data_IF_824955364560
#
_entry.id   IF_824955364560
#
_cell.length_a   1.000
_cell.length_b   1.000
_cell.length_c   1.000
_cell.angle_alpha   90.00
_cell.angle_beta   90.00
_cell.angle_gamma   90.00
#
_symmetry.space_group_name_H-M   'P 1'
#
loop_
_entity.id
_entity.type
_entity.pdbx_description
1 polymer ?
#
# COMPACT_ATOMS: atom_id res chain seq x y z
N UNK A 1 64.23 12.18 4.34
CA UNK A 1 63.52 11.33 3.90
C UNK A 1 63.30 10.02 4.08
N UNK A 2 62.17 9.65 4.11
CA UNK A 2 60.47 9.67 4.19
C UNK A 2 59.98 9.53 5.62
N UNK A 3 59.17 11.01 5.18
CA UNK A 3 57.95 11.27 5.01
C UNK A 3 56.65 9.48 4.64
N UNK A 4 55.73 9.65 6.31
CA UNK A 4 54.76 8.73 5.57
C UNK A 4 53.68 9.57 5.24
N UNK A 5 52.90 8.83 4.22
CA UNK A 5 51.77 9.89 3.82
C UNK A 5 50.40 9.34 4.62
N UNK A 6 49.86 9.98 5.61
CA UNK A 6 48.73 10.41 5.38
C UNK A 6 47.60 8.99 4.81
N UNK A 7 46.79 8.85 5.62
CA UNK A 7 45.25 8.41 5.79
C UNK A 7 44.66 7.84 3.91
N UNK A 8 44.59 6.94 4.18
CA UNK A 8 43.67 6.42 2.51
C UNK A 8 42.18 6.71 3.46
N UNK A 9 42.03 7.54 2.72
CA UNK A 9 40.39 7.41 2.73
C UNK A 9 38.73 7.27 2.63
N UNK A 10 38.29 7.20 3.62
CA UNK A 10 37.33 6.89 3.45
C UNK A 10 36.20 5.98 3.05
N UNK A 11 35.89 4.56 3.01
CA UNK A 11 34.95 3.61 2.17
C UNK A 11 33.62 4.49 2.53
N UNK A 12 33.16 5.38 1.93
CA UNK A 12 31.56 5.89 1.63
C UNK A 12 30.80 4.55 1.29
N UNK A 13 31.01 3.30 1.93
CA UNK A 13 29.77 2.22 1.76
C UNK A 13 28.41 3.08 1.77
N UNK A 14 27.93 3.38 0.69
CA UNK A 14 26.69 3.86 0.22
C UNK A 14 25.85 2.95 0.28
N UNK A 15 24.76 3.32 1.82
CA UNK A 15 23.89 3.08 2.82
C UNK A 15 23.00 3.34 1.63
N UNK A 16 22.16 2.41 0.84
CA UNK A 16 21.30 2.00 0.12
C UNK A 16 20.08 1.78 1.02
N UNK A 17 19.24 2.63 1.95
CA UNK A 17 18.57 2.76 2.43
C UNK A 17 17.11 2.35 1.28
N UNK A 18 17.23 1.06 1.00
CA UNK A 18 16.03 0.35 0.32
C UNK A 18 14.92 1.18 1.18
N UNK A 19 14.23 2.15 0.56
CA UNK A 19 12.46 2.66 1.43
C UNK A 19 12.22 1.32 1.14
N UNK A 20 11.88 0.42 2.26
CA UNK A 20 11.23 -0.09 3.09
C UNK A 20 9.63 0.75 3.08
N UNK A 21 8.91 0.90 1.97
CA UNK A 21 7.70 1.32 1.91
C UNK A 21 6.65 0.58 3.22
N UNK A 22 6.49 1.50 4.05
CA UNK A 22 6.35 1.27 5.35
C UNK A 22 4.74 0.78 5.29
N UNK A 23 4.41 -1.22 4.69
CA UNK A 23 3.38 -1.36 4.20
C UNK A 23 2.20 -1.56 5.13
N UNK A 24 2.66 -1.51 6.48
CA UNK A 24 2.04 -1.43 8.19
C UNK A 24 1.21 -0.58 8.46
N UNK A 25 1.24 1.01 7.48
CA UNK A 25 0.22 2.04 7.61
C UNK A 25 -1.94 1.76 7.29
N UNK A 26 -2.28 1.64 8.15
CA UNK A 26 -4.08 1.52 7.83
C UNK A 26 -3.91 3.19 6.96
N UNK A 27 -4.59 2.65 5.85
CA UNK A 27 -4.92 3.46 4.88
C UNK A 27 -6.57 4.00 5.16
N UNK A 28 -7.01 4.61 4.66
CA UNK A 28 -8.55 4.92 4.63
C UNK A 28 -9.03 5.38 2.99
N UNK A 29 -9.89 4.51 2.36
CA UNK A 29 -9.99 4.68 1.01
C UNK A 29 -11.85 5.28 0.98
N UNK A 30 -11.87 5.97 0.53
CA UNK A 30 -13.21 7.06 -0.06
C UNK A 30 -13.50 6.06 -1.14
N UNK A 31 -15.04 6.13 -1.26
CA UNK A 31 -15.89 5.97 -2.79
C UNK A 31 -17.15 6.92 -2.82
N UNK A 32 -17.50 6.64 -3.78
CA UNK A 32 -18.55 7.30 -4.33
C UNK A 32 -20.05 7.07 -2.96
N UNK A 33 -20.56 8.17 -3.12
CA UNK A 33 -21.75 7.98 -2.32
C UNK A 33 -21.75 8.29 -0.71
N UNK A 34 -20.48 8.70 -0.27
CA UNK A 34 -19.80 9.10 0.59
C UNK A 34 -19.65 7.63 1.33
N UNK A 35 -19.05 5.99 1.07
CA UNK A 35 -18.74 5.07 1.30
C UNK A 35 -17.81 5.03 1.80
N UNK A 36 -17.03 4.50 2.77
CA UNK A 36 -15.31 4.24 3.30
C UNK A 36 -15.35 3.31 3.86
N UNK A 37 -13.75 2.61 3.68
CA UNK A 37 -13.39 1.56 4.39
C UNK A 37 -12.23 2.03 4.53
N UNK A 38 -10.99 1.46 6.08
CA UNK A 38 -10.03 0.90 6.44
C UNK A 38 -9.39 0.01 5.51
N UNK A 39 -7.65 0.38 5.37
CA UNK A 39 -7.28 -0.61 4.61
C UNK A 39 -5.88 -1.02 4.91
N UNK A 40 -5.59 -2.26 5.03
CA UNK A 40 -4.26 -2.23 5.78
C UNK A 40 -3.21 -3.42 4.96
N UNK A 41 -2.51 -3.39 4.73
CA UNK A 41 -1.59 -4.32 3.64
C UNK A 41 -0.74 -5.03 4.44
N UNK A 42 -0.59 -6.17 4.88
CA UNK A 42 0.29 -7.61 5.63
C UNK A 42 0.78 -8.53 4.85
N UNK A 43 2.02 -8.03 4.13
CA UNK A 43 2.78 -8.96 3.57
C UNK A 43 2.17 -9.45 2.12
N UNK A 44 0.99 -10.61 2.36
CA UNK A 44 0.40 -11.10 1.21
C UNK A 44 -1.24 -11.30 1.47
N UNK A 45 -1.45 -10.39 2.44
CA UNK A 45 -2.61 -10.13 2.91
C UNK A 45 -2.80 -8.72 2.65
N UNK A 46 -4.48 -8.32 2.74
CA UNK A 46 -4.64 -7.26 2.82
C UNK A 46 -6.09 -6.81 3.50
N UNK A 47 -6.06 -6.65 4.75
CA UNK A 47 -7.59 -6.96 5.86
C UNK A 47 -8.29 -5.54 5.57
N UNK A 48 -9.35 -5.45 5.29
CA UNK A 48 -10.40 -4.32 4.31
C UNK A 48 -11.14 -4.40 5.66
N UNK A 49 -11.33 -3.15 6.36
CA UNK A 49 -12.06 -2.84 7.71
C UNK A 49 -13.62 -2.11 6.72
N UNK A 50 -14.54 -2.86 7.36
CA UNK A 50 -16.14 -2.20 7.26
C UNK A 50 -16.23 -1.75 8.17
N UNK A 51 -17.47 -0.82 8.13
CA UNK A 51 -17.74 -0.52 9.69
C UNK A 51 -18.30 -1.80 10.53
N UNK A 52 -18.87 -2.84 10.22
CA UNK A 52 -19.34 -4.30 10.94
C UNK A 52 -18.11 -5.32 11.37
N UNK A 53 -17.29 -5.28 10.02
CA UNK A 53 -16.80 -6.71 9.80
C UNK A 53 -15.73 -6.60 9.48
N UNK A 54 -14.21 -7.22 9.41
CA UNK A 54 -13.09 -7.54 8.59
C UNK A 54 -13.17 -8.12 7.48
N UNK A 55 -13.09 -7.99 6.47
CA UNK A 55 -12.50 -8.97 5.46
C UNK A 55 -10.85 -8.90 5.37
N UNK A 56 -10.92 -10.54 4.73
CA UNK A 56 -9.31 -10.73 4.86
C UNK A 56 -8.82 -11.48 3.65
N UNK A 57 -7.78 -10.84 2.62
CA UNK A 57 -8.52 -10.85 1.26
C UNK A 57 -6.62 -11.33 0.82
N UNK A 58 -6.53 -12.49 -0.31
CA UNK A 58 -5.13 -12.93 -0.02
C UNK A 58 -4.39 -12.62 -1.37
N UNK A 59 -3.41 -12.43 -1.67
CA UNK A 59 -2.74 -11.68 -2.84
C UNK A 59 -2.73 -12.49 -3.74
N UNK A 60 -3.00 -12.42 -4.89
CA UNK A 60 -3.24 -13.08 -6.27
C UNK A 60 -2.43 -12.45 -7.43
N UNK A 61 -1.26 -13.43 -8.25
CA UNK A 61 -1.41 -12.47 -9.30
C UNK A 61 -1.67 -11.74 -10.39
N UNK A 62 -1.86 -11.15 -10.75
CA UNK A 62 -2.34 -10.05 -11.70
C UNK A 62 -1.66 -9.51 -12.42
N UNK A 63 -1.87 -8.87 -14.04
CA UNK A 63 -1.08 -8.16 -14.59
C UNK A 63 -1.96 -6.90 -14.89
N UNK A 64 -2.69 -6.57 -13.62
CA UNK A 64 -3.55 -5.57 -13.09
C UNK A 64 -3.14 -5.21 -11.94
N UNK A 65 -2.64 -4.16 -11.66
CA UNK A 65 -1.94 -3.79 -9.97
C UNK A 65 -1.38 -4.77 -8.98
N UNK A 66 -2.05 -4.57 -7.35
CA UNK A 66 -1.99 -5.47 -6.18
C UNK A 66 -3.55 -5.68 -6.55
N UNK A 67 -3.60 -7.25 -6.53
CA UNK A 67 -4.68 -7.93 -6.65
C UNK A 67 -4.66 -8.72 -5.08
N UNK A 68 -6.31 -9.00 -4.76
CA UNK A 68 -6.11 -9.64 -3.53
C UNK A 68 -7.64 -10.22 -3.16
N UNK A 69 -7.93 -11.50 -3.28
CA UNK A 69 -9.32 -11.81 -3.22
C UNK A 69 -9.10 -13.04 -2.37
N UNK A 70 -10.91 -13.24 -2.17
CA UNK A 70 -11.33 -14.29 -1.45
C UNK A 70 -12.28 -14.74 -1.71
N UNK A 71 -13.43 -15.61 -1.11
CA UNK A 71 -14.49 -15.86 -1.95
C UNK A 71 -15.85 -14.37 -1.95
N UNK A 72 -15.40 -13.80 -0.70
CA UNK A 72 -16.54 -12.90 -0.49
C UNK A 72 -16.05 -11.27 -1.54
N UNK A 73 -15.46 -10.83 -1.28
CA UNK A 73 -14.42 -9.60 -2.34
C UNK A 73 -13.38 -9.96 -3.00
N UNK A 74 -13.31 -8.95 -3.71
CA UNK A 74 -12.03 -8.65 -4.51
C UNK A 74 -11.36 -7.51 -4.31
N UNK A 75 -10.54 -7.03 -4.34
CA UNK A 75 -9.62 -5.63 -3.87
C UNK A 75 -8.53 -5.81 -4.97
N UNK A 76 -8.42 -4.39 -5.79
CA UNK A 76 -7.55 -3.99 -6.94
C UNK A 76 -6.88 -2.92 -6.30
N UNK A 77 -5.75 -2.70 -5.87
CA UNK A 77 -4.95 -1.48 -6.06
C UNK A 77 -3.97 -0.95 -6.84
N UNK A 78 -3.83 -0.04 -7.34
CA UNK A 78 -3.10 0.66 -8.89
C UNK A 78 -3.10 1.94 -8.51
N UNK A 79 -2.10 2.57 -8.02
CA UNK A 79 -1.34 3.93 -7.42
C UNK A 79 -3.02 4.46 -6.34
N UNK A 80 -3.68 5.63 -6.66
CA UNK A 80 -4.62 6.02 -6.12
C UNK A 80 -5.99 5.45 -6.08
N UNK A 81 -6.22 4.53 -7.42
CA UNK A 81 -7.67 3.72 -8.09
C UNK A 81 -7.80 2.62 -6.94
N UNK A 82 -8.57 2.81 -6.65
CA UNK A 82 -9.22 1.47 -5.57
C UNK A 82 -10.33 0.34 -6.50
N UNK A 83 -10.01 -0.34 -6.85
CA UNK A 83 -11.51 -1.31 -7.53
C UNK A 83 -11.68 -2.00 -6.09
N UNK A 84 -12.81 -2.29 -5.37
CA UNK A 84 -13.50 -2.76 -4.39
C UNK A 84 -14.52 -3.42 -5.11
N UNK A 85 -14.82 -4.89 -4.83
CA UNK A 85 -16.33 -5.11 -5.05
C UNK A 85 -16.57 -6.33 -3.64
N UNK A 86 -17.67 -6.10 -3.39
CA UNK A 86 -18.20 -7.03 -2.25
C UNK A 86 -19.17 -7.89 -2.89
N UNK A 87 -19.18 -9.42 -2.68
CA UNK A 87 -20.25 -9.98 -3.24
C UNK A 87 -21.60 -9.93 -2.68
N UNK A 88 -22.27 -9.89 -3.46
CA UNK A 88 -23.75 -9.14 -3.11
C UNK A 88 -23.92 -7.31 -2.36
N UNK A 89 -23.29 -6.89 -3.08
CA UNK A 89 -22.78 -5.24 -2.98
C UNK A 89 -21.60 -4.61 -4.00
N UNK A 90 -22.46 -4.19 -4.65
CA UNK A 90 -22.59 -3.18 -5.87
C UNK A 90 -21.61 -1.64 -5.84
N UNK A 91 -22.33 -1.20 -4.61
CA UNK A 91 -21.89 0.49 -4.05
C UNK A 91 -21.22 0.76 -4.36
N UNK A 92 -19.79 -0.25 -3.91
CA UNK A 92 -18.36 0.40 -3.69
C UNK A 92 -17.84 1.01 -5.66
N UNK A 93 -18.59 1.76 -5.53
CA UNK A 93 -17.95 2.57 -6.96
C UNK A 93 -16.82 3.70 -6.69
N UNK A 94 -16.06 4.14 -7.72
CA UNK A 94 -14.97 5.34 -7.73
C UNK A 94 -14.21 5.39 -6.64
N UNK A 95 -13.83 4.33 -6.03
CA UNK A 95 -12.76 4.37 -4.78
C UNK A 95 -11.62 4.83 -4.95
N UNK A 96 -10.64 5.27 -4.05
CA UNK A 96 -9.83 5.77 -4.01
C UNK A 96 -9.18 5.75 -2.94
N UNK A 97 -7.35 6.15 -2.48
CA UNK A 97 -6.86 6.29 -1.36
C UNK A 97 -7.00 8.25 -0.90
N UNK A 98 -7.49 8.14 0.30
CA UNK A 98 -7.51 9.16 1.27
C UNK A 98 -6.61 9.61 1.64
N UNK A 99 -5.56 10.02 0.93
CA UNK A 99 -4.16 10.70 0.95
C UNK A 99 -4.51 12.28 1.59
N UNK A 100 -4.11 12.54 3.01
CA UNK A 100 -4.27 14.10 3.38
C UNK A 100 -3.30 14.38 2.50
N UNK A 101 -3.70 15.94 1.25
CA UNK A 101 -2.90 16.26 0.70
C UNK A 101 -2.39 17.18 1.12
N UNK A 102 -0.87 16.67 0.78
CA UNK A 102 0.22 17.73 1.22
C UNK A 102 1.69 17.17 1.39
N UNK A 103 2.29 16.79 0.18
CA UNK A 103 3.84 17.52 0.58
C UNK A 103 4.94 17.74 -0.76
N UNK A 104 4.72 18.97 -0.67
CA UNK A 104 5.84 19.60 -1.74
C UNK A 104 6.54 18.50 -2.87
N UNK A 105 5.88 18.93 -4.17
CA UNK A 105 7.08 19.78 -5.44
C UNK A 105 6.64 20.80 -6.24
#
# INVERSE_FOLDING_TARGET
MPALPLLAILMLMGSSAAQAVDHHKALRVVCAQGRSFGLRIEGRQAHVQLADSELVLVRKPSSLGQHFRNGDATLILDDDYVAFVQRGDWGWQDCHIDQPSGSDR
#
